data_IF_086251605781
#
_entry.id   IF_086251605781
#
_cell.length_a   1.000
_cell.length_b   1.000
_cell.length_c   1.000
_cell.angle_alpha   90.00
_cell.angle_beta   90.00
_cell.angle_gamma   90.00
#
_symmetry.space_group_name_H-M   'P 1'
#
loop_
_entity.id
_entity.type
_entity.pdbx_description
1 polymer ?
#
# COMPACT_ATOMS: atom_id res chain seq x y z
N UNK A 1 1.14 9.31 -0.95
CA UNK A 1 -0.16 10.11 -0.13
C UNK A 1 -1.32 9.42 -0.52
N UNK A 2 -2.35 8.82 0.20
CA UNK A 2 -3.06 7.57 0.32
C UNK A 2 -4.76 8.83 -0.66
N UNK A 3 -5.36 8.30 -2.06
CA UNK A 3 -6.22 9.28 -2.76
C UNK A 3 -7.43 8.19 -2.61
N UNK A 4 -8.38 8.70 -1.64
CA UNK A 4 -9.97 7.81 -1.92
C UNK A 4 -10.28 8.12 -3.02
N UNK A 5 -11.62 7.24 -3.35
CA UNK A 5 -12.20 7.47 -4.30
C UNK A 5 -13.24 8.73 -4.23
N UNK A 6 -13.77 9.20 -3.35
CA UNK A 6 -14.45 10.25 -2.73
C UNK A 6 -13.65 11.65 -2.93
N UNK A 7 -12.47 11.12 -3.07
CA UNK A 7 -11.50 12.89 -3.51
C UNK A 7 -10.60 13.02 -2.34
N UNK A 8 -10.82 12.36 -1.13
CA UNK A 8 -9.91 12.22 0.20
C UNK A 8 -8.60 11.80 0.07
N UNK A 9 -8.02 12.53 0.79
CA UNK A 9 -6.55 12.85 0.71
C UNK A 9 -6.17 12.21 2.02
N UNK A 10 -5.41 11.11 2.46
CA UNK A 10 -4.47 10.70 3.60
C UNK A 10 -3.13 10.90 3.38
N UNK A 11 -2.50 11.75 4.03
CA UNK A 11 -1.11 10.86 4.51
C UNK A 11 -1.28 10.11 5.77
N UNK A 12 -0.12 8.98 4.92
CA UNK A 12 0.31 7.75 5.73
C UNK A 12 2.19 8.02 5.96
N UNK A 13 2.53 7.53 7.16
CA UNK A 13 3.58 7.85 7.33
C UNK A 13 4.12 6.12 7.34
N UNK A 14 5.56 6.05 6.53
CA UNK A 14 6.03 4.93 6.33
C UNK A 14 6.11 4.39 5.03
N UNK A 15 4.86 4.59 4.45
CA UNK A 15 4.32 4.15 3.54
C UNK A 15 4.92 3.45 2.19
N UNK A 16 6.26 4.36 1.89
CA UNK A 16 7.01 4.36 1.01
C UNK A 16 8.14 3.60 1.45
N UNK A 17 8.27 3.21 2.68
CA UNK A 17 9.17 2.64 2.79
C UNK A 17 9.08 1.13 3.16
N UNK A 18 7.57 0.81 3.81
CA UNK A 18 7.16 -0.33 3.44
C UNK A 18 6.90 -1.10 2.29
N UNK A 19 6.50 -0.43 0.97
CA UNK A 19 6.54 -0.85 -0.63
C UNK A 19 8.07 -0.94 -0.89
N UNK A 20 8.91 -0.52 -0.62
CA UNK A 20 10.10 -0.71 -0.81
C UNK A 20 10.87 -1.82 -0.19
N UNK A 21 10.72 -1.91 0.89
CA UNK A 21 10.86 -3.20 1.76
C UNK A 21 10.44 -4.28 1.63
N UNK A 22 8.60 -4.59 0.82
CA UNK A 22 8.32 -5.43 0.66
C UNK A 22 8.44 -6.06 -1.00
N UNK A 23 9.17 -4.83 -1.93
CA UNK A 23 9.50 -5.07 -2.92
C UNK A 23 10.98 -5.95 -3.36
N UNK A 24 11.75 -5.12 -2.29
CA UNK A 24 12.86 -6.43 -1.67
C UNK A 24 12.95 -7.05 -1.87
N UNK A 25 11.77 -8.26 -0.73
CA UNK A 25 11.63 -9.08 -0.66
C UNK A 25 10.76 -9.95 -1.72
N UNK A 26 10.88 -9.65 -2.50
CA UNK A 26 9.97 -10.09 -4.12
C UNK A 26 8.59 -10.47 -4.19
N UNK A 27 7.88 -9.66 -2.84
CA UNK A 27 6.56 -10.12 -2.07
C UNK A 27 5.64 -8.96 -3.86
N UNK A 28 4.80 -10.57 -4.15
CA UNK A 28 3.47 -9.58 -5.41
C UNK A 28 2.79 -9.16 -4.41
N UNK A 29 1.79 -7.97 -5.62
CA UNK A 29 1.15 -7.46 -5.29
C UNK A 29 -0.08 -8.16 -4.56
N UNK A 30 -0.86 -9.04 -3.71
CA UNK A 30 -1.74 -9.70 -3.42
C UNK A 30 -2.25 -9.62 -2.20
N UNK A 31 -2.92 -10.23 -1.73
CA UNK A 31 -3.56 -10.12 -0.65
C UNK A 31 -3.32 -9.95 0.76
N UNK A 32 -2.34 -11.01 0.95
CA UNK A 32 -1.37 -11.50 1.81
C UNK A 32 -0.58 -10.17 2.16
N UNK A 33 0.32 -9.62 0.67
CA UNK A 33 1.35 -8.40 1.04
C UNK A 33 0.11 -7.16 1.33
N UNK A 34 -0.92 -7.05 1.39
CA UNK A 34 -1.98 -5.90 1.69
C UNK A 34 -1.90 -6.11 2.99
N UNK A 35 -2.68 -7.34 2.98
CA UNK A 35 -3.09 -7.40 5.15
C UNK A 35 -1.13 -6.93 5.69
N UNK A 36 -0.26 -7.40 5.33
CA UNK A 36 1.06 -6.98 6.19
C UNK A 36 1.05 -5.38 5.61
N UNK A 37 1.16 -4.84 4.65
CA UNK A 37 1.05 -3.59 4.60
C UNK A 37 0.39 -2.22 5.28
N UNK A 38 -1.19 -2.66 5.50
CA UNK A 38 -2.21 -2.67 6.88
C UNK A 38 -1.53 -2.45 7.86
N UNK A 39 -1.41 -4.11 8.74
CA UNK A 39 -0.70 -3.91 9.76
C UNK A 39 0.47 -3.18 10.02
N UNK A 40 1.83 -2.97 9.06
CA UNK A 40 2.76 -2.06 9.73
C UNK A 40 2.26 -0.27 9.35
N UNK A 41 1.50 -0.46 8.56
CA UNK A 41 0.93 0.71 8.53
C UNK A 41 -0.18 1.77 9.84
N UNK A 42 -0.65 0.42 10.30
CA UNK A 42 -1.87 0.64 11.47
C UNK A 42 -0.39 0.97 12.74
N UNK A 43 0.43 0.30 12.97
CA UNK A 43 2.05 0.56 14.28
C UNK A 43 2.13 2.13 13.81
N UNK A 44 1.89 2.99 12.90
CA UNK A 44 2.39 4.17 12.65
C UNK A 44 1.21 5.33 12.67
N UNK A 45 0.23 5.05 12.16
CA UNK A 45 -0.75 5.43 11.70
C UNK A 45 -2.10 5.15 12.42
N UNK A 46 -3.32 6.29 12.36
CA UNK A 46 -4.45 6.09 12.88
C UNK A 46 -5.51 5.57 11.89
N UNK A 47 -5.29 4.08 11.60
CA UNK A 47 -6.70 3.99 10.66
C UNK A 47 -7.79 3.55 11.52
N UNK A 48 -8.63 3.90 10.77
CA UNK A 48 -10.09 3.59 11.68
C UNK A 48 -10.27 2.36 11.24
N UNK A 49 -11.15 1.65 12.41
CA UNK A 49 -11.39 -0.03 12.29
C UNK A 49 -12.51 -0.15 12.19
N UNK A 50 -13.88 0.94 11.07
CA UNK A 50 -14.64 0.69 10.36
C UNK A 50 -14.56 -0.73 8.96
N UNK A 51 -14.91 -1.79 9.31
CA UNK A 51 -14.47 -2.49 8.08
C UNK A 51 -14.77 -1.84 6.93
N UNK A 52 -15.45 -1.37 6.28
CA UNK A 52 -15.71 -0.48 5.15
C UNK A 52 -14.19 0.34 4.65
N UNK A 53 -13.89 1.25 5.94
CA UNK A 53 -12.95 1.99 5.53
C UNK A 53 -11.95 1.35 5.34
N UNK A 54 -11.29 0.19 6.31
CA UNK A 54 -9.86 -0.83 6.07
C UNK A 54 -10.46 -1.90 4.63
N UNK A 55 -11.36 -1.62 4.21
CA UNK A 55 -11.70 -2.34 2.61
C UNK A 55 -11.03 -1.56 1.59
N UNK A 56 -11.81 -0.08 1.98
CA UNK A 56 -11.42 1.32 1.17
C UNK A 56 -9.86 1.16 1.43
N UNK A 57 -9.33 1.02 2.35
CA UNK A 57 -7.65 0.78 2.22
C UNK A 57 -7.05 -0.28 1.80
N UNK A 58 -7.30 -1.26 1.61
CA UNK A 58 -7.07 -2.53 1.15
C UNK A 58 -6.77 -2.65 0.01
N UNK A 59 -8.18 -1.55 -1.24
CA UNK A 59 -7.95 -1.99 -2.44
C UNK A 59 -7.36 -0.55 -3.10
N UNK A 60 -6.93 0.28 -2.43
CA UNK A 60 -6.16 1.58 -2.66
C UNK A 60 -4.61 0.97 -2.64
N UNK A 61 -4.24 0.64 -0.95
CA UNK A 61 -3.19 0.23 -1.44
C UNK A 61 -2.81 -1.41 -2.48
N UNK A 62 -3.66 -2.16 -3.26
CA UNK A 62 -3.21 -3.23 -3.73
C UNK A 62 -3.07 -2.51 -5.22
N UNK A 63 -3.59 -1.01 -5.41
CA UNK A 63 -3.62 -0.42 -6.64
C UNK A 63 -2.05 0.24 -6.59
N UNK A 64 -1.91 0.68 -5.00
CA UNK A 64 -0.87 1.40 -4.81
C UNK A 64 0.57 0.75 -5.36
N UNK A 65 0.59 -0.65 -4.32
CA UNK A 65 1.92 -1.38 -4.64
C UNK A 65 1.87 -2.17 -5.91
N UNK A 66 0.91 -2.18 -6.54
CA UNK A 66 0.53 -3.01 -8.16
C UNK A 66 1.63 -1.85 -8.58
N UNK A 67 1.00 -0.63 -8.74
CA UNK A 67 1.62 0.63 -9.62
C UNK A 67 3.43 0.54 -9.51
N UNK A 68 3.14 0.51 -8.18
CA UNK A 68 5.03 0.59 -7.87
C UNK A 68 5.77 -0.95 -7.94
N UNK A 69 5.36 -1.67 -8.01
CA UNK A 69 5.86 -2.92 -8.61
C UNK A 69 6.41 -2.98 -10.14
N UNK A 70 5.02 -2.78 -10.88
CA UNK A 70 5.04 -2.64 -12.50
C UNK A 70 6.00 -1.52 -12.91
N UNK A 71 6.13 -0.18 -11.93
CA UNK A 71 6.99 0.79 -12.08
C UNK A 71 8.64 0.73 -12.38
N UNK A 72 8.95 -0.09 -11.41
CA UNK A 72 10.28 -0.76 -10.78
C UNK A 72 10.84 -2.11 -12.13
N UNK A 73 9.75 -2.28 -12.45
CA UNK A 73 10.17 -3.97 -13.60
C UNK A 73 10.31 -3.32 -14.94
N UNK A 74 9.44 -2.03 -14.99
CA UNK A 74 9.74 -0.94 -16.20
C UNK A 74 11.10 -0.55 -15.99
N UNK A 75 12.11 0.21 -15.12
CA UNK A 75 13.05 0.70 -14.76
C UNK A 75 14.05 -0.64 -14.63
N UNK A 76 14.36 -1.74 -14.96
CA UNK A 76 14.66 -3.15 -14.40
C UNK A 76 15.32 -3.65 -16.10
N UNK A 77 14.75 -3.55 -17.19
CA UNK A 77 15.24 -3.69 -18.47
C UNK A 77 15.65 -2.90 -19.44
N UNK A 78 16.19 -1.85 -18.99
CA UNK A 78 17.12 -0.67 -20.00
C UNK A 78 18.64 -1.13 -19.88
#
# INVERSE_FOLDING_TARGET
MLKFPDGTQVRVNGLSEILADLYSQGKQANRETIEEIMMRLEEKNHIPLAEGIRNEYRHILLKEYGEYVESRADHHST
#
